data_IF_493905406003
#
_entry.id   IF_493905406003
#
_cell.length_a   1.000
_cell.length_b   1.000
_cell.length_c   1.000
_cell.angle_alpha   90.00
_cell.angle_beta   90.00
_cell.angle_gamma   90.00
#
_symmetry.space_group_name_H-M   'P 1'
#
loop_
_entity.id
_entity.type
_entity.pdbx_description
1 polymer ?
#
# COMPACT_ATOMS: atom_id res chain seq x y z
N UNK A 1 10.84 20.22 -3.52
CA UNK A 1 10.35 18.50 -3.20
C UNK A 1 9.05 18.55 -4.63
N UNK A 2 9.62 17.13 -5.30
CA UNK A 2 8.69 17.00 -6.15
C UNK A 2 7.38 16.18 -5.60
N UNK A 3 6.41 16.28 -5.89
CA UNK A 3 5.45 14.51 -5.19
C UNK A 3 4.96 14.55 -6.49
N UNK A 4 4.89 13.04 -6.19
CA UNK A 4 4.41 12.25 -7.14
C UNK A 4 2.93 11.21 -5.88
N UNK A 5 1.93 11.51 -7.10
CA UNK A 5 0.61 10.82 -6.51
C UNK A 5 0.51 9.79 -7.76
N UNK A 6 -0.94 9.43 -7.12
CA UNK A 6 -1.74 8.27 -7.64
C UNK A 6 -3.22 9.27 -8.44
N UNK A 7 -3.78 9.00 -9.41
CA UNK A 7 -4.89 9.43 -10.08
C UNK A 7 -6.14 9.25 -8.79
N UNK A 8 -6.75 9.94 -8.81
CA UNK A 8 -7.84 10.28 -7.74
C UNK A 8 -8.80 8.90 -8.18
N UNK A 9 -9.11 8.04 -9.57
CA UNK A 9 -9.49 6.60 -9.15
C UNK A 9 -9.10 5.15 -8.72
N UNK A 10 -7.78 5.93 -8.00
CA UNK A 10 -6.78 4.80 -7.72
C UNK A 10 -6.93 4.53 -5.63
N UNK A 11 -7.24 3.31 -5.33
CA UNK A 11 -7.64 2.94 -3.89
C UNK A 11 -6.37 3.62 -3.18
N UNK A 12 -5.03 3.30 -4.13
CA UNK A 12 -4.26 3.98 -3.23
C UNK A 12 -4.34 5.37 -2.71
N UNK A 13 -4.85 6.20 -3.42
CA UNK A 13 -4.91 7.31 -4.02
C UNK A 13 -5.85 7.76 -2.73
N UNK A 14 -7.12 7.27 -2.55
CA UNK A 14 -8.20 7.12 -1.89
C UNK A 14 -7.96 7.16 -0.61
N UNK A 15 -7.44 5.81 -0.30
CA UNK A 15 -6.46 5.48 1.41
C UNK A 15 -5.94 7.05 2.03
N UNK A 16 -4.98 7.01 0.88
CA UNK A 16 -3.71 7.77 1.36
C UNK A 16 -4.21 9.37 2.20
N UNK A 17 -5.12 10.11 0.75
CA UNK A 17 -6.39 10.96 1.30
C UNK A 17 -7.03 11.10 3.01
N UNK A 18 -7.47 10.12 2.70
CA UNK A 18 -8.41 9.70 3.69
C UNK A 18 -7.32 9.51 5.27
N UNK A 19 -6.44 8.63 5.29
CA UNK A 19 -6.16 8.14 6.69
C UNK A 19 -4.43 9.50 7.07
N UNK A 20 -3.98 10.12 6.12
CA UNK A 20 -2.93 10.61 5.73
C UNK A 20 -2.97 12.44 5.86
N UNK A 21 -4.05 12.86 5.07
CA UNK A 21 -4.41 13.66 5.04
C UNK A 21 -5.57 14.29 5.54
N UNK A 22 -6.28 13.63 6.61
CA UNK A 22 -7.71 13.43 7.11
C UNK A 22 -8.57 14.32 6.09
N UNK A 23 -8.85 13.41 4.93
CA UNK A 23 -9.68 13.94 4.15
C UNK A 23 -9.54 15.27 3.30
N UNK A 24 -8.50 15.67 3.63
CA UNK A 24 -8.21 17.57 2.40
C UNK A 24 -7.71 17.07 1.06
N UNK A 25 -7.52 18.09 0.84
CA UNK A 25 -7.20 17.49 -0.99
C UNK A 25 -5.54 17.82 -0.65
N UNK A 26 -5.33 17.04 -1.72
CA UNK A 26 -3.28 17.02 -2.16
C UNK A 26 -3.30 18.11 -2.74
N UNK A 27 -1.88 18.95 -2.18
CA UNK A 27 -1.64 20.02 -2.70
C UNK A 27 -1.08 20.02 -4.15
N UNK A 28 -1.49 21.47 -4.72
CA UNK A 28 -1.83 21.31 -5.94
C UNK A 28 -0.23 21.67 -7.08
N UNK A 29 -0.09 20.84 -7.82
CA UNK A 29 1.07 20.54 -8.46
C UNK A 29 1.73 19.33 -8.35
N UNK A 30 1.26 18.24 -7.86
CA UNK A 30 1.10 17.64 -7.80
C UNK A 30 1.24 16.33 -8.95
N UNK A 31 2.38 15.74 -9.37
CA UNK A 31 2.02 14.75 -10.54
C UNK A 31 1.79 13.31 -10.65
N UNK A 32 0.09 13.21 -10.86
CA UNK A 32 -0.93 11.85 -11.29
C UNK A 32 -0.53 11.33 -11.87
N UNK A 33 0.07 9.77 -10.99
CA UNK A 33 0.59 8.82 -12.06
C UNK A 33 -0.55 7.37 -11.90
N UNK A 34 -1.31 6.94 -12.99
CA UNK A 34 -2.33 5.31 -12.89
C UNK A 34 -1.58 4.49 -12.07
N UNK A 35 -0.33 3.94 -11.62
CA UNK A 35 -0.13 2.21 -11.44
C UNK A 35 1.37 3.35 -10.20
N UNK A 36 1.34 1.93 -9.11
CA UNK A 36 2.34 1.94 -7.99
C UNK A 36 3.55 1.79 -8.42
N UNK A 37 3.97 1.08 -9.81
CA UNK A 37 4.91 0.81 -11.15
C UNK A 37 5.80 2.62 -10.87
N UNK A 38 4.61 3.46 -11.35
CA UNK A 38 5.00 4.12 -12.31
C UNK A 38 5.57 5.30 -11.46
N UNK A 39 5.09 5.74 -10.39
CA UNK A 39 5.09 6.43 -9.03
C UNK A 39 6.75 6.13 -8.58
N UNK A 40 6.78 4.70 -8.44
CA UNK A 40 8.34 4.08 -7.80
C UNK A 40 9.05 4.38 -8.71
N UNK A 41 9.40 4.51 -10.26
CA UNK A 41 9.86 4.32 -11.15
C UNK A 41 10.15 5.75 -11.59
N UNK A 42 9.19 6.83 -11.08
CA UNK A 42 9.00 8.10 -11.12
C UNK A 42 9.98 8.91 -10.51
N UNK A 43 9.57 8.55 -8.92
CA UNK A 43 10.88 8.59 -7.87
C UNK A 43 12.18 8.86 -7.93
N UNK A 44 12.33 7.03 -8.49
CA UNK A 44 13.77 6.83 -8.93
C UNK A 44 14.27 7.90 -9.94
N UNK A 45 13.97 8.27 -11.15
CA UNK A 45 14.36 9.05 -11.64
C UNK A 45 14.49 10.66 -11.83
N UNK A 46 14.03 11.14 -10.28
CA UNK A 46 13.57 12.44 -9.93
C UNK A 46 14.23 12.85 -8.76
N UNK A 47 15.16 13.12 -8.97
CA UNK A 47 15.99 13.82 -8.09
C UNK A 47 15.16 14.94 -6.73
N UNK A 48 14.59 14.33 -6.07
CA UNK A 48 14.00 15.00 -4.69
C UNK A 48 12.79 14.91 -4.64
N UNK A 49 12.27 14.32 -5.41
CA UNK A 49 11.02 13.23 -5.57
C UNK A 49 10.65 12.87 -4.23
N UNK A 50 9.37 12.38 -3.55
CA UNK A 50 8.21 11.81 -2.45
C UNK A 50 7.34 10.91 -3.34
N UNK A 51 6.49 10.50 -2.57
CA UNK A 51 5.42 9.36 -3.51
C UNK A 51 4.98 8.63 -2.49
N UNK A 52 3.92 8.04 -2.88
CA UNK A 52 3.51 6.94 -2.18
C UNK A 52 3.14 5.81 -2.81
N UNK A 53 3.24 4.64 -2.57
CA UNK A 53 2.99 3.21 -3.59
C UNK A 53 2.54 1.87 -2.62
N UNK A 54 1.94 1.05 -3.02
CA UNK A 54 2.22 -0.38 -2.50
C UNK A 54 3.67 -0.57 -1.94
N UNK A 55 4.06 -1.44 -0.93
CA UNK A 55 5.08 -1.28 -0.54
C UNK A 55 5.99 -2.31 -1.25
N UNK A 56 5.55 -3.37 -2.04
CA UNK A 56 5.55 -4.40 -2.76
C UNK A 56 6.51 -4.12 -3.85
N UNK A 57 6.29 -2.87 -4.52
CA UNK A 57 6.53 -2.22 -5.79
C UNK A 57 7.88 -1.33 -5.38
N UNK A 58 8.32 -1.46 -3.77
CA UNK A 58 9.70 -0.36 -3.93
C UNK A 58 10.99 -1.46 -4.31
N UNK A 59 11.92 -0.55 -4.56
CA UNK A 59 13.35 -1.41 -5.53
C UNK A 59 14.29 -0.77 -5.00
N UNK A 60 15.32 -1.44 -5.05
CA UNK A 60 16.49 -0.82 -4.62
C UNK A 60 17.13 0.28 -4.97
N UNK A 61 16.43 1.22 -6.00
CA UNK A 61 16.30 2.45 -6.79
C UNK A 61 15.93 3.42 -5.60
N UNK A 62 15.02 3.28 -4.73
CA UNK A 62 14.33 4.07 -3.79
C UNK A 62 14.25 3.93 -2.65
N UNK A 63 14.54 4.79 -1.07
CA UNK A 63 14.49 4.99 0.31
C UNK A 63 12.93 4.48 0.32
N UNK A 64 12.23 3.69 1.29
CA UNK A 64 11.09 3.52 2.06
C UNK A 64 11.80 4.45 2.93
N UNK A 65 10.78 5.53 3.47
CA UNK A 65 10.60 6.42 4.27
C UNK A 65 9.67 5.52 5.98
N UNK A 66 10.43 5.88 7.20
CA UNK A 66 9.75 5.24 8.20
C UNK A 66 8.83 6.33 8.64
N UNK A 67 7.41 6.17 9.12
CA UNK A 67 6.62 6.99 9.68
C UNK A 67 6.39 6.67 10.90
N UNK A 68 5.88 8.11 11.30
CA UNK A 68 5.42 8.24 12.90
C UNK A 68 3.88 8.64 12.78
N UNK A 69 3.13 7.78 13.30
CA UNK A 69 2.01 8.60 13.87
C UNK A 69 1.44 9.83 14.09
N UNK A 70 2.38 10.44 15.22
CA UNK A 70 2.08 11.63 15.78
C UNK A 70 3.66 12.12 16.50
N UNK A 71 4.06 13.30 16.84
CA UNK A 71 5.25 13.02 17.25
C UNK A 71 6.23 12.61 17.98
N UNK A 72 5.24 12.56 19.23
CA UNK A 72 5.28 11.53 20.12
C UNK A 72 6.01 9.89 19.86
N UNK A 73 5.52 9.29 18.88
CA UNK A 73 5.35 7.85 18.39
C UNK A 73 6.85 7.67 17.89
N UNK A 74 7.61 6.67 18.03
CA UNK A 74 8.31 6.55 17.51
C UNK A 74 8.44 6.11 15.95
N UNK A 75 9.17 6.06 15.47
CA UNK A 75 9.47 5.93 13.35
C UNK A 75 9.40 4.78 13.25
N UNK A 76 8.31 4.15 12.63
CA UNK A 76 8.29 2.27 12.15
C UNK A 76 8.70 2.47 10.65
N UNK A 77 9.20 1.25 10.22
CA UNK A 77 9.82 1.05 8.59
C UNK A 77 8.49 0.47 8.31
N UNK A 78 8.23 0.45 6.84
CA UNK A 78 7.54 0.10 6.07
C UNK A 78 7.77 -1.47 5.42
N UNK A 79 7.80 -2.66 6.40
CA UNK A 79 8.07 -3.96 6.02
C UNK A 79 6.83 -4.93 6.69
N UNK A 80 7.27 -6.18 6.36
CA UNK A 80 6.25 -6.95 6.61
C UNK A 80 5.78 -7.26 7.97
N UNK A 81 7.12 -7.64 8.84
CA UNK A 81 6.80 -7.85 10.43
C UNK A 81 5.92 -6.27 11.03
N UNK A 82 6.40 -5.03 10.09
CA UNK A 82 5.60 -3.92 11.01
C UNK A 82 3.93 -3.82 10.95
N UNK A 83 3.91 -4.44 9.64
CA UNK A 83 2.57 -4.53 9.24
C UNK A 83 1.62 -5.44 9.89
N UNK A 84 1.97 -6.71 9.80
CA UNK A 84 1.57 -7.92 10.37
C UNK A 84 1.33 -7.40 12.35
N UNK A 85 2.08 -7.32 12.94
CA UNK A 85 2.19 -6.59 14.53
C UNK A 85 0.93 -5.67 14.56
N UNK A 86 0.59 -4.65 13.39
CA UNK A 86 -0.18 -3.36 13.45
C UNK A 86 0.62 -2.45 14.07
N UNK A 87 1.87 -2.39 14.15
CA UNK A 87 2.60 -1.21 14.08
C UNK A 87 2.57 -0.50 13.21
N UNK A 88 2.79 -0.03 12.22
CA UNK A 88 3.14 0.31 10.84
C UNK A 88 1.28 0.87 10.48
N UNK A 89 1.58 2.46 11.04
CA UNK A 89 0.49 3.47 11.28
C UNK A 89 -0.10 3.52 9.80
N UNK A 90 -0.02 3.83 8.48
CA UNK A 90 -0.32 3.62 6.94
C UNK A 90 -0.62 2.12 6.36
N UNK A 91 -1.18 1.05 7.01
CA UNK A 91 -1.56 0.15 6.40
C UNK A 91 -2.78 -0.36 6.30
N UNK A 92 -3.37 -1.15 4.95
CA UNK A 92 -4.92 -1.79 5.24
C UNK A 92 -4.88 -2.72 4.62
N UNK A 93 -5.71 -3.79 4.67
CA UNK A 93 -6.14 -4.91 4.09
C UNK A 93 -6.48 -5.23 2.73
N UNK A 94 -6.50 -5.57 1.75
CA UNK A 94 -7.42 -5.93 0.99
C UNK A 94 -8.32 -6.81 1.22
N UNK A 95 -9.32 -6.25 0.70
CA UNK A 95 -10.88 -6.80 0.94
C UNK A 95 -11.22 -7.60 -0.66
N UNK A 96 -12.12 -8.88 -0.06
CA UNK A 96 -13.03 -9.37 -0.80
C UNK A 96 -14.34 -9.59 -0.41
N UNK A 97 -15.18 -8.91 -1.40
CA UNK A 97 -16.70 -8.68 -1.14
C UNK A 97 -17.05 -9.85 -1.93
N UNK A 98 -18.29 -10.97 -1.10
CA UNK A 98 -19.38 -11.57 -1.84
C UNK A 98 -20.35 -11.45 -1.27
N UNK A 99 -21.91 -11.66 -2.04
CA UNK A 99 -23.13 -11.36 -1.67
C UNK A 99 -23.70 -11.69 -1.10
N UNK A 100 -23.35 -13.26 -0.66
CA UNK A 100 -23.57 -13.88 0.76
C UNK A 100 -22.71 -14.69 1.42
N UNK A 101 -23.20 -15.04 2.43
CA UNK A 101 -21.78 -16.00 2.93
C UNK A 101 -21.46 -17.26 2.06
N UNK A 102 -20.06 -17.22 1.30
CA UNK A 102 -19.64 -18.28 0.38
C UNK A 102 -20.05 -19.81 0.79
N UNK A 103 -19.99 -20.27 -0.24
CA UNK A 103 -20.37 -21.38 -0.57
C UNK A 103 -19.89 -22.53 -1.61
N UNK A 104 -19.56 -23.48 -1.36
CA UNK A 104 -19.62 -24.70 -2.42
C UNK A 104 -17.84 -23.67 -3.91
N UNK A 105 -18.07 -23.57 -4.96
CA UNK A 105 -16.54 -23.64 -5.30
C UNK A 105 -16.26 -22.09 -4.98
N UNK A 106 -17.31 -21.14 -4.75
CA UNK A 106 -16.81 -19.54 -4.07
C UNK A 106 -16.22 -19.80 -2.60
N UNK A 107 -16.37 -20.52 -2.20
CA UNK A 107 -16.05 -21.43 -0.83
C UNK A 107 -14.54 -21.73 -0.58
N UNK A 108 -14.14 -22.85 -1.57
CA UNK A 108 -13.04 -23.44 -2.45
C UNK A 108 -12.16 -22.39 -2.76
N UNK A 109 -12.63 -21.28 -3.22
CA UNK A 109 -11.35 -20.59 -3.47
C UNK A 109 -10.92 -19.57 -2.91
N UNK A 110 -11.97 -18.69 -2.11
CA UNK A 110 -11.42 -18.29 -0.83
C UNK A 110 -10.45 -19.29 0.21
N UNK A 111 -10.52 -20.31 0.47
CA UNK A 111 -9.77 -21.24 0.99
C UNK A 111 -8.65 -21.50 0.45
N UNK A 112 -8.72 -21.59 -0.79
CA UNK A 112 -7.43 -21.42 -1.28
C UNK A 112 -6.50 -20.17 -1.60
N UNK A 113 -7.29 -19.04 -1.81
CA UNK A 113 -6.30 -17.80 -1.50
C UNK A 113 -5.82 -17.57 -0.37
N UNK A 114 -6.59 -17.90 0.99
CA UNK A 114 -6.21 -17.84 2.65
C UNK A 114 -5.47 -18.87 2.84
N UNK A 115 -5.15 -20.20 1.78
CA UNK A 115 -4.37 -21.34 2.41
C UNK A 115 -2.83 -21.08 1.80
N UNK A 116 -2.42 -21.71 2.50
CA UNK A 116 -0.86 -21.58 2.30
C UNK A 116 -0.06 -21.50 0.73
N UNK A 117 -0.30 -22.04 -0.41
CA UNK A 117 -0.45 -21.48 -1.59
C UNK A 117 -1.08 -20.58 -1.74
N UNK A 118 -2.06 -19.75 -1.96
CA UNK A 118 -2.69 -18.74 -1.95
C UNK A 118 -1.57 -17.46 -1.72
N UNK A 119 -1.62 -17.71 -0.45
CA UNK A 119 -0.93 -16.41 0.77
C UNK A 119 1.20 -16.21 -0.20
N UNK A 120 2.06 -17.39 -0.44
CA UNK A 120 2.41 -17.82 -0.70
C UNK A 120 3.23 -16.94 -2.06
N UNK A 121 2.06 -17.35 -3.13
CA UNK A 121 1.94 -15.96 -4.48
C UNK A 121 1.98 -14.49 -3.90
N UNK A 122 0.96 -14.43 -3.01
CA UNK A 122 0.54 -12.91 -2.28
C UNK A 122 1.92 -12.60 -2.09
N UNK A 123 3.15 -13.21 -1.45
CA UNK A 123 4.31 -12.89 -0.73
C UNK A 123 5.21 -12.56 -2.14
N UNK A 124 4.97 -13.45 -3.07
CA UNK A 124 5.84 -13.22 -3.86
C UNK A 124 5.16 -12.22 -4.94
N UNK A 125 4.69 -11.78 -4.67
CA UNK A 125 4.16 -10.43 -5.25
C UNK A 125 4.05 -8.98 -4.92
N UNK A 126 4.66 -9.42 -3.53
CA UNK A 126 5.04 -8.06 -2.20
C UNK A 126 4.03 -7.80 -1.58
N UNK A 127 3.24 -8.93 -1.72
CA UNK A 127 1.60 -8.19 -0.37
C UNK A 127 2.63 -9.02 0.50
N UNK A 128 1.65 -8.25 1.96
CA UNK A 128 1.75 -8.89 3.13
C UNK A 128 0.98 -9.90 3.10
N UNK A 129 1.03 -11.37 3.85
CA UNK A 129 0.38 -12.70 4.17
C UNK A 129 -0.75 -11.97 5.35
N UNK A 130 -1.90 -12.64 5.07
CA UNK A 130 -2.57 -12.05 6.76
C UNK A 130 -2.36 -13.07 7.45
N UNK A 131 -1.64 -14.40 7.58
CA UNK A 131 -0.99 -15.26 8.89
C UNK A 131 -0.11 -16.40 7.98
#
# INVERSE_FOLDING_TARGET
>A
IVRISRQNNSGTYAYFRQHVLDDNDFKLGSIDLSGSADVVSMIEKTPGAIGYSGMGYATDGVKMVKVKLDDDSPSVAPNATNVINGTYPISRPLLIYTPKVPTGAVKDYLDWILGKTGQAILEEMGYVPVE
#
